data_IF_447161793874
#
_entry.id   IF_447161793874
#
_cell.length_a   1.000
_cell.length_b   1.000
_cell.length_c   1.000
_cell.angle_alpha   90.00
_cell.angle_beta   90.00
_cell.angle_gamma   90.00
#
_symmetry.space_group_name_H-M   'P 1'
#
loop_
_entity.id
_entity.type
_entity.pdbx_description
1 polymer ?
#
# COMPACT_ATOMS: atom_id res chain seq x y z
N UNK A 1 -27.05 -7.09 -18.63
CA UNK A 1 -25.66 -6.46 -19.11
C UNK A 1 -25.59 -5.05 -17.30
N UNK A 2 -25.81 -5.16 -16.73
CA UNK A 2 -25.11 -4.50 -15.44
C UNK A 2 -23.87 -5.34 -14.76
N UNK A 3 -23.81 -6.82 -14.77
CA UNK A 3 -22.47 -7.07 -13.75
C UNK A 3 -21.81 -7.34 -14.57
N UNK A 4 -21.13 -7.28 -15.83
CA UNK A 4 -20.10 -6.89 -16.60
C UNK A 4 -19.68 -5.32 -16.46
N UNK A 5 -20.11 -4.49 -16.40
CA UNK A 5 -20.25 -3.40 -16.20
C UNK A 5 -19.61 -3.01 -15.04
N UNK A 6 -19.87 -3.48 -13.53
CA UNK A 6 -19.75 -3.61 -12.45
C UNK A 6 -18.10 -4.29 -12.21
N UNK A 7 -17.69 -5.41 -12.95
CA UNK A 7 -16.58 -5.95 -13.06
C UNK A 7 -15.47 -4.94 -13.57
N UNK A 8 -15.66 -4.49 -14.21
CA UNK A 8 -14.76 -3.82 -15.44
C UNK A 8 -14.29 -2.11 -14.23
N UNK A 9 -15.15 -1.64 -13.58
CA UNK A 9 -15.30 -0.85 -12.77
C UNK A 9 -14.24 -1.31 -11.37
N UNK A 10 -14.76 -2.49 -11.07
CA UNK A 10 -14.06 -3.24 -9.80
C UNK A 10 -12.35 -3.15 -10.34
N UNK A 11 -12.08 -3.55 -11.28
CA UNK A 11 -10.58 -3.98 -12.25
C UNK A 11 -9.58 -2.32 -12.41
N UNK A 12 -10.02 -1.27 -12.54
CA UNK A 12 -9.94 -0.58 -12.38
C UNK A 12 -10.00 0.56 -11.35
N UNK A 13 -10.39 -0.09 -10.29
CA UNK A 13 -10.85 0.79 -8.59
C UNK A 13 -9.49 -0.29 -8.38
N UNK A 14 -9.61 -2.13 -8.45
CA UNK A 14 -8.29 -2.84 -8.25
C UNK A 14 -6.89 -2.07 -9.04
N UNK A 15 -6.89 -1.63 -9.96
CA UNK A 15 -5.34 -0.83 -10.82
C UNK A 15 -5.38 0.66 -9.97
N UNK A 16 -6.11 1.16 -9.35
CA UNK A 16 -5.90 2.33 -8.59
C UNK A 16 -5.38 2.08 -7.49
N UNK A 17 -6.13 1.08 -6.42
CA UNK A 17 -5.57 0.81 -5.52
C UNK A 17 -3.74 0.34 -5.11
N UNK A 18 -3.94 -0.56 -6.70
CA UNK A 18 -2.22 -1.06 -6.95
C UNK A 18 -1.39 -0.18 -7.30
N UNK A 19 -1.71 1.04 -8.14
CA UNK A 19 -0.92 2.15 -7.91
C UNK A 19 -0.64 2.93 -6.56
N UNK A 20 -1.54 3.45 -5.69
CA UNK A 20 -1.10 3.47 -4.10
C UNK A 20 -0.58 2.59 -3.47
N UNK A 21 -1.00 1.17 -3.38
CA UNK A 21 -0.07 0.29 -3.09
C UNK A 21 1.73 0.20 -2.97
N UNK A 22 1.55 0.88 -4.12
CA UNK A 22 3.04 1.26 -4.87
C UNK A 22 3.81 2.67 -4.28
N UNK A 23 2.66 3.52 -4.27
CA UNK A 23 3.02 4.38 -3.90
C UNK A 23 3.38 4.04 -2.47
N UNK A 24 2.39 3.42 -1.57
CA UNK A 24 2.91 3.47 0.42
C UNK A 24 3.97 2.35 0.60
N UNK A 25 4.49 1.68 -0.84
CA UNK A 25 5.54 0.69 -0.42
C UNK A 25 7.10 1.70 -0.50
N UNK A 26 6.92 2.79 -1.51
CA UNK A 26 8.24 4.08 -1.53
C UNK A 26 8.34 4.61 -0.03
N UNK A 27 7.08 5.28 0.40
CA UNK A 27 6.38 6.40 1.30
C UNK A 27 6.89 5.46 2.36
N UNK A 28 6.68 4.10 2.43
CA UNK A 28 7.09 2.98 3.69
C UNK A 28 8.76 2.95 4.07
N UNK A 29 9.48 2.72 2.71
CA UNK A 29 10.74 2.60 2.96
C UNK A 29 11.39 3.75 3.40
N UNK A 30 10.79 5.13 2.74
CA UNK A 30 11.60 6.25 2.95
C UNK A 30 11.41 6.02 4.65
N UNK A 31 10.18 6.01 5.06
CA UNK A 31 9.60 6.49 6.37
C UNK A 31 10.71 5.27 6.99
N UNK A 32 11.11 4.22 7.33
CA UNK A 32 12.08 3.40 7.54
C UNK A 32 13.61 3.70 7.73
N UNK A 33 13.28 4.38 6.58
CA UNK A 33 15.25 4.64 6.13
C UNK A 33 15.63 6.00 7.21
N UNK A 34 14.34 7.00 7.25
CA UNK A 34 14.32 8.04 8.13
C UNK A 34 15.17 7.63 9.65
N UNK A 35 13.84 6.85 9.64
CA UNK A 35 13.97 5.97 11.58
C UNK A 35 14.92 5.97 11.54
N UNK A 36 15.53 5.14 10.72
CA UNK A 36 16.71 4.12 11.18
C UNK A 36 18.18 5.14 11.24
N UNK A 37 18.13 6.06 10.84
CA UNK A 37 19.16 7.40 10.42
C UNK A 37 19.33 7.69 11.77
N UNK A 38 17.81 8.52 12.21
CA UNK A 38 17.73 9.01 13.69
C UNK A 38 18.16 7.97 14.86
N UNK A 39 17.80 6.75 14.98
CA UNK A 39 18.24 6.21 15.65
C UNK A 39 20.18 6.01 15.97
N UNK A 40 20.52 6.16 14.59
CA UNK A 40 21.83 6.04 14.79
C UNK A 40 22.59 4.97 14.41
N UNK A 41 21.71 3.64 13.50
CA UNK A 41 22.20 2.63 12.82
C UNK A 41 23.28 2.75 12.60
N UNK A 42 24.30 1.70 12.48
CA UNK A 42 25.86 1.64 11.71
C UNK A 42 25.42 1.60 10.33
N UNK A 43 26.19 2.28 9.38
CA UNK A 43 26.03 1.88 7.64
C UNK A 43 25.96 0.75 7.69
N UNK A 44 26.22 -0.50 7.91
CA UNK A 44 26.40 -2.02 7.45
C UNK A 44 24.93 -2.31 7.93
N UNK A 45 24.27 -1.59 8.80
CA UNK A 45 22.81 -2.16 9.63
C UNK A 45 21.61 -1.32 8.37
N UNK A 46 22.34 -0.65 8.17
CA UNK A 46 21.37 1.10 7.09
C UNK A 46 21.25 -0.33 5.86
N UNK A 47 22.45 -0.61 5.08
CA UNK A 47 22.34 -1.12 4.16
C UNK A 47 21.53 -2.34 3.97
N UNK A 48 21.89 -3.31 5.05
CA UNK A 48 20.83 -4.48 5.14
C UNK A 48 19.37 -4.12 5.24
N UNK A 49 19.08 -3.30 6.17
CA UNK A 49 17.62 -3.19 6.72
C UNK A 49 17.27 -2.31 4.68
N UNK A 50 17.50 -1.94 3.95
CA UNK A 50 16.98 -0.81 2.67
C UNK A 50 17.21 -2.30 1.76
N UNK A 51 18.10 -3.46 1.69
CA UNK A 51 17.79 -5.03 0.61
C UNK A 51 16.98 -5.64 0.87
N UNK A 52 16.88 -5.84 2.26
CA UNK A 52 16.41 -6.99 2.89
C UNK A 52 14.46 -6.22 2.80
N UNK A 53 14.57 -4.78 3.49
CA UNK A 53 13.42 -3.76 3.35
C UNK A 53 12.56 -3.91 2.87
N UNK A 54 13.01 -3.32 1.08
CA UNK A 54 12.21 -3.65 -0.15
C UNK A 54 12.09 -4.58 -0.62
N UNK A 55 12.81 -6.22 -0.05
CA UNK A 55 12.06 -7.50 -0.29
C UNK A 55 11.07 -7.62 -0.14
N UNK A 56 10.88 -6.98 1.70
CA UNK A 56 9.91 -7.82 2.67
C UNK A 56 8.52 -6.96 2.44
N UNK A 57 8.67 -5.63 1.42
CA UNK A 57 7.68 -4.75 1.16
C UNK A 57 7.10 -4.90 0.16
N UNK A 58 8.17 -5.51 -0.72
CA UNK A 58 7.62 -6.01 -2.44
C UNK A 58 6.53 -7.15 -2.00
N UNK A 59 7.31 -7.93 -0.99
CA UNK A 59 6.11 -9.33 -0.75
C UNK A 59 5.21 -9.06 -0.14
N UNK A 60 5.07 -8.38 0.51
CA UNK A 60 3.75 -7.82 1.55
C UNK A 60 3.01 -7.33 0.50
N UNK A 61 3.51 -6.49 -0.62
CA UNK A 61 2.40 -5.40 -1.71
C UNK A 61 2.11 -6.25 -2.73
N UNK A 62 2.85 -7.10 -2.99
CA UNK A 62 2.39 -8.08 -3.87
C UNK A 62 1.38 -9.08 -3.37
N UNK A 63 1.07 -9.36 -2.09
CA UNK A 63 0.44 -10.18 -1.40
C UNK A 63 -1.16 -9.13 -1.25
N UNK A 64 -1.21 -7.82 -1.01
CA UNK A 64 -1.50 -6.93 -0.76
C UNK A 64 -2.75 -6.80 -1.92
N UNK A 65 -1.85 -6.65 -3.34
CA UNK A 65 -2.36 -6.52 -5.02
C UNK A 65 -3.43 -7.31 -4.73
N UNK A 66 -2.99 -8.75 -4.74
CA UNK A 66 -3.79 -9.84 -4.91
C UNK A 66 -5.26 -9.99 -4.34
N UNK A 67 -4.88 -9.28 -2.68
CA UNK A 67 -6.01 -9.92 -1.80
C UNK A 67 -7.01 -8.41 -1.81
N UNK A 68 -6.40 -7.59 -2.89
CA UNK A 68 -7.30 -6.43 -3.02
C UNK A 68 -7.96 -6.93 -4.34
N UNK A 69 -7.41 -7.62 -5.59
CA UNK A 69 -8.48 -7.79 -6.95
C UNK A 69 -9.07 -8.99 -6.23
N UNK A 70 -9.07 -10.06 -5.14
CA UNK A 70 -10.05 -10.90 -4.64
C UNK A 70 -11.16 -9.95 -3.36
N UNK A 71 -10.71 -9.13 -3.24
CA UNK A 71 -11.68 -8.50 -2.20
C UNK A 71 -12.78 -7.76 -3.17
N UNK A 72 -12.19 -7.09 -3.99
CA UNK A 72 -13.15 -5.84 -5.18
C UNK A 72 -14.13 -7.40 -5.83
N UNK A 73 -13.51 -7.99 -6.48
CA UNK A 73 -14.43 -9.38 -7.35
C UNK A 73 -15.49 -9.79 -6.27
N UNK A 74 -15.02 -10.20 -5.09
CA UNK A 74 -16.07 -10.58 -4.03
C UNK A 74 -16.97 -9.28 -3.70
N UNK A 75 -16.27 -8.09 -3.52
CA UNK A 75 -17.35 -6.95 -3.45
C UNK A 75 -18.49 -6.58 -4.46
N UNK A 76 -17.85 -6.66 -5.56
CA UNK A 76 -18.82 -7.04 -6.93
C UNK A 76 -20.19 -7.48 -6.54
N UNK A 77 -19.80 -8.87 -6.44
CA UNK A 77 -21.19 -10.07 -6.32
C UNK A 77 -21.54 -9.75 -5.41
N UNK A 78 -21.50 -9.15 -4.16
CA UNK A 78 -22.34 -8.75 -3.10
C UNK A 78 -22.47 -7.25 -3.15
N UNK A 79 -22.57 -7.10 -4.54
CA UNK A 79 -23.04 -5.19 -4.85
C UNK A 79 -22.03 -4.26 -3.88
N UNK A 80 -21.32 -4.37 -2.90
CA UNK A 80 -21.15 -3.73 -2.11
C UNK A 80 -19.07 -3.17 -2.18
N UNK A 81 -18.85 -3.48 -3.27
CA UNK A 81 -17.98 -2.35 -4.25
C UNK A 81 -17.65 -1.55 -3.57
N UNK A 82 -18.01 -0.59 -3.53
CA UNK A 82 -17.81 0.96 -3.23
C UNK A 82 -17.81 1.49 -1.43
N UNK A 83 -18.10 0.41 -0.65
CA UNK A 83 -18.37 0.18 0.76
C UNK A 83 -16.27 -0.42 0.98
N UNK A 84 -16.25 -1.34 -0.44
CA UNK A 84 -14.80 -2.27 0.24
C UNK A 84 -13.76 -1.53 -0.02
N UNK A 85 -13.89 -0.48 -1.85
CA UNK A 85 -13.16 0.17 -1.94
C UNK A 85 -12.67 1.73 -0.71
N UNK A 86 -13.60 1.95 -0.33
CA UNK A 86 -13.26 3.24 0.46
C UNK A 86 -12.60 2.66 1.71
N UNK A 87 -12.50 1.22 2.32
CA UNK A 87 -12.08 1.01 3.11
C UNK A 87 -10.33 0.68 2.70
N UNK A 88 -10.20 0.06 2.06
CA UNK A 88 -8.93 -0.02 1.26
C UNK A 88 -8.58 1.44 1.17
N UNK A 89 -9.04 2.49 0.38
CA UNK A 89 -8.38 3.40 0.35
C UNK A 89 -8.07 4.36 1.60
N UNK A 90 -9.00 4.15 2.45
CA UNK A 90 -8.91 4.92 3.79
C UNK A 90 -7.62 4.28 4.03
N UNK A 91 -7.38 2.91 4.40
CA UNK A 91 -6.00 2.25 4.93
C UNK A 91 -4.86 2.78 4.07
N UNK A 92 -4.75 3.05 3.13
CA UNK A 92 -3.94 3.79 2.03
C UNK A 92 -3.64 5.00 1.94
N UNK A 93 -4.33 5.66 1.99
CA UNK A 93 -4.49 6.81 2.71
C UNK A 93 -3.78 7.41 4.05
N UNK A 94 -4.27 6.64 5.05
CA UNK A 94 -3.91 6.62 6.34
C UNK A 94 -2.38 5.96 6.89
N UNK A 95 -1.89 5.24 5.90
CA UNK A 95 -0.76 4.82 5.79
C UNK A 95 0.30 5.75 4.96
N UNK A 96 -0.06 6.86 3.79
CA UNK A 96 0.43 7.84 3.12
C UNK A 96 0.52 9.44 4.56
N UNK A 97 -0.49 9.25 4.94
CA UNK A 97 -0.34 10.54 5.66
C UNK A 97 0.71 10.17 7.59
N UNK A 98 0.53 8.96 7.41
CA UNK A 98 1.10 8.43 8.91
C UNK A 98 2.86 8.66 8.38
N UNK A 99 3.11 8.38 7.07
CA UNK A 99 4.75 8.28 6.46
C UNK A 99 4.96 9.24 6.38
N UNK A 100 3.82 10.55 5.72
CA UNK A 100 4.42 12.12 5.89
C UNK A 100 4.55 12.42 7.11
N UNK A 101 3.83 12.63 7.97
CA UNK A 101 4.36 13.03 9.64
C UNK A 101 5.21 12.54 9.99
N UNK A 102 5.64 11.08 10.23
CA UNK A 102 7.01 11.18 10.26
C UNK A 102 8.15 11.91 9.16
N UNK A 103 7.69 12.02 8.02
CA UNK A 103 8.99 12.45 7.28
C UNK A 103 8.88 14.11 7.85
N UNK A 104 7.80 14.71 8.10
CA UNK A 104 7.54 16.37 9.05
C UNK A 104 8.47 16.27 10.35
N UNK A 105 8.14 15.10 10.94
CA UNK A 105 8.72 15.13 12.20
C UNK A 105 10.68 15.01 12.39
N UNK A 106 10.98 14.02 11.33
CA UNK A 106 12.07 13.48 11.09
C UNK A 106 12.85 14.04 10.10
N UNK A 107 13.47 15.27 9.72
CA UNK A 107 14.04 15.67 8.61
C UNK A 107 14.69 14.69 7.86
#
# INVERSE_FOLDING_TARGET
>A
MKLTQNYIIGYLLWLLSSALAVLDLIAARATVMRIATVIGLGRWVLGAIDRFGILILGVVGCAFVLFCEYYYREGVAKRRLWYRFGRVSAVEIGVLILAYIVSLIIP
#
